data_IF_104220894307
#
_entry.id   IF_104220894307
#
_cell.length_a   1.000
_cell.length_b   1.000
_cell.length_c   1.000
_cell.angle_alpha   90.00
_cell.angle_beta   90.00
_cell.angle_gamma   90.00
#
_symmetry.space_group_name_H-M   'P 1'
#
loop_
_entity.id
_entity.type
_entity.pdbx_description
1 polymer ?
#
# COMPACT_ATOMS: atom_id res chain seq x y z
N UNK A 1 -5.02 17.83 6.29
CA UNK A 1 -3.61 17.17 6.55
C UNK A 1 -4.22 15.66 6.51
N UNK A 2 -4.21 14.72 5.34
CA UNK A 2 -4.33 13.58 5.30
C UNK A 2 -3.22 12.32 5.28
N UNK A 3 -3.43 11.34 6.69
CA UNK A 3 -2.15 10.22 6.93
C UNK A 3 -2.55 8.90 6.18
N UNK A 4 -1.40 8.51 5.66
CA UNK A 4 -1.80 7.18 5.57
C UNK A 4 -0.86 6.49 6.22
N UNK A 5 -1.54 4.90 6.49
CA UNK A 5 -0.11 3.97 7.42
C UNK A 5 0.05 3.31 5.94
N UNK A 6 1.10 2.99 6.13
CA UNK A 6 2.43 2.14 5.15
C UNK A 6 2.92 0.94 6.02
N UNK A 7 2.72 -0.19 5.41
CA UNK A 7 3.23 -0.95 6.44
C UNK A 7 4.87 -1.62 5.75
N UNK A 8 5.74 -1.97 6.95
CA UNK A 8 7.06 -1.81 6.63
C UNK A 8 7.75 -3.34 7.22
N UNK A 9 8.17 -3.89 6.75
CA UNK A 9 8.94 -4.72 7.10
C UNK A 9 11.03 -4.43 7.74
N UNK A 10 11.02 -4.61 8.77
CA UNK A 10 12.45 -3.55 9.45
C UNK A 10 12.33 -2.61 9.30
N UNK A 11 12.72 -1.94 7.43
CA UNK A 11 13.05 -0.76 7.37
C UNK A 11 12.69 0.10 6.24
N UNK A 12 12.00 -1.03 5.62
CA UNK A 12 11.66 -1.06 4.21
C UNK A 12 10.43 -0.90 4.12
N UNK A 13 9.49 -0.24 3.37
CA UNK A 13 8.02 -0.53 3.08
C UNK A 13 7.85 -2.26 2.69
N UNK A 14 7.32 -2.72 2.86
CA UNK A 14 6.23 -4.11 2.84
C UNK A 14 5.74 -4.00 0.97
N UNK A 15 6.19 -5.00 0.08
CA UNK A 15 5.41 -4.70 -0.56
C UNK A 15 5.48 -6.41 -1.05
N UNK A 16 3.87 -6.64 -2.02
CA UNK A 16 4.04 -7.99 -2.51
C UNK A 16 3.88 -8.18 -3.81
N UNK A 17 4.05 -9.57 -4.19
CA UNK A 17 3.85 -9.23 -5.60
C UNK A 17 2.76 -10.12 -6.33
N UNK A 18 1.91 -9.33 -7.12
CA UNK A 18 0.37 -10.06 -7.44
C UNK A 18 0.65 -9.99 -9.18
N UNK A 19 1.13 -11.07 -9.27
CA UNK A 19 0.95 -11.04 -10.89
C UNK A 19 2.38 -10.53 -11.73
N UNK A 20 3.52 -10.99 -10.97
CA UNK A 20 4.68 -10.42 -11.36
C UNK A 20 4.56 -9.17 -10.95
N UNK A 21 3.53 -7.94 -10.51
CA UNK A 21 4.18 -6.46 -10.25
C UNK A 21 3.83 -6.81 -8.29
N UNK A 22 4.91 -5.81 -8.66
CA UNK A 22 5.29 -5.52 -6.91
C UNK A 22 4.56 -4.26 -6.50
N UNK A 23 3.44 -4.72 -5.81
CA UNK A 23 2.40 -3.80 -5.01
C UNK A 23 2.48 -3.69 -3.59
N UNK A 24 2.89 -1.70 -3.29
CA UNK A 24 2.78 -1.39 -1.55
C UNK A 24 1.13 -1.19 -1.73
N UNK A 25 0.77 -2.12 -0.34
CA UNK A 25 -0.66 -1.78 -0.31
C UNK A 25 -0.69 -0.62 1.29
N UNK A 26 -1.15 0.81 0.74
CA UNK A 26 -1.54 1.41 2.10
C UNK A 26 -2.86 2.04 2.23
N UNK A 27 -3.27 2.01 3.12
CA UNK A 27 -4.32 2.61 3.90
C UNK A 27 -5.04 3.84 4.37
N UNK A 28 -5.57 4.70 4.98
CA UNK A 28 -6.07 5.56 5.38
C UNK A 28 -6.29 5.40 7.11
N UNK A 29 -6.57 4.41 7.41
CA UNK A 29 -6.84 3.82 8.58
C UNK A 29 -6.20 3.29 9.25
N UNK A 30 -5.63 2.67 10.13
CA UNK A 30 -4.12 1.77 10.84
C UNK A 30 -5.02 0.44 11.27
N UNK A 31 -6.50 0.27 11.72
CA UNK A 31 -7.30 -0.87 11.58
C UNK A 31 -7.69 -1.23 10.39
N UNK A 32 -7.37 -0.76 9.36
CA UNK A 32 -7.48 -1.32 7.60
C UNK A 32 -6.54 -2.41 7.57
N UNK A 33 -5.68 -2.33 7.77
CA UNK A 33 -4.16 -3.03 7.40
C UNK A 33 -3.98 -3.76 8.90
N UNK A 34 -4.28 -3.40 9.83
CA UNK A 34 -3.39 -3.93 10.97
C UNK A 34 -3.67 -6.07 11.24
N UNK A 35 -4.84 -6.09 10.93
CA UNK A 35 -4.89 -7.57 10.55
C UNK A 35 -4.38 -8.11 9.77
N UNK A 36 -3.78 -7.36 8.37
CA UNK A 36 -3.66 -8.29 7.51
C UNK A 36 -2.09 -7.94 7.18
N UNK A 37 -1.59 -7.32 8.26
CA UNK A 37 -0.02 -7.02 7.98
C UNK A 37 1.11 -7.90 7.68
N UNK A 38 0.80 -9.51 8.02
CA UNK A 38 1.65 -10.31 8.18
C UNK A 38 1.61 -11.63 6.55
N UNK A 39 -0.04 -11.06 6.10
CA UNK A 39 -0.06 -11.61 4.42
C UNK A 39 0.39 -10.40 3.93
N UNK A 40 0.58 -9.37 3.87
CA UNK A 40 1.43 -8.58 3.24
C UNK A 40 3.08 -8.32 3.52
N UNK A 41 3.56 -9.23 4.15
CA UNK A 41 5.14 -9.42 4.50
C UNK A 41 5.58 -8.21 5.11
N UNK A 42 4.88 -7.58 6.28
CA UNK A 42 4.89 -6.44 7.10
C UNK A 42 4.96 -7.16 8.27
N UNK A 43 5.85 -6.17 9.51
CA UNK A 43 5.87 -6.77 10.51
C UNK A 43 5.52 -5.11 11.61
N UNK A 44 5.57 -3.79 10.88
CA UNK A 44 5.25 -3.02 11.39
C UNK A 44 4.33 -2.14 10.47
N UNK A 45 3.44 -0.94 11.14
CA UNK A 45 3.44 0.06 10.42
C UNK A 45 3.43 1.28 10.73
N UNK A 46 3.57 2.34 9.79
CA UNK A 46 4.42 3.56 9.95
C UNK A 46 3.33 4.45 9.09
N UNK A 47 2.93 5.62 10.45
CA UNK A 47 2.48 6.43 9.81
C UNK A 47 3.00 7.80 8.84
N UNK A 48 2.55 8.43 7.59
CA UNK A 48 2.61 9.24 7.16
C UNK A 48 2.01 10.14 6.46
N UNK A 49 2.43 11.51 7.35
CA UNK A 49 1.42 12.53 6.87
C UNK A 49 1.65 13.08 5.72
N UNK A 50 0.54 13.04 5.14
CA UNK A 50 0.82 14.00 3.80
C UNK A 50 -0.08 15.06 4.11
N UNK A 51 0.85 16.20 2.84
CA UNK A 51 0.81 17.29 2.83
C UNK A 51 -0.34 18.18 2.32
N UNK A 52 -1.01 18.65 2.51
CA UNK A 52 -2.80 18.96 2.25
C UNK A 52 -2.56 19.66 0.36
N UNK A 53 -1.80 19.72 -0.31
CA UNK A 53 -1.13 19.78 -1.82
C UNK A 53 -1.14 18.17 -2.10
N UNK A 54 -1.73 18.40 -3.88
CA UNK A 54 -1.91 17.32 -4.48
C UNK A 54 -0.50 16.78 -5.00
N UNK A 55 0.11 17.74 -5.49
CA UNK A 55 1.30 17.64 -5.71
C UNK A 55 2.19 17.22 -5.14
N UNK A 56 2.28 17.53 -3.61
CA UNK A 56 3.39 17.13 -2.48
C UNK A 56 2.88 15.33 -2.12
N UNK A 57 1.79 15.64 -2.49
CA UNK A 57 1.20 13.95 -1.74
C UNK A 57 1.55 12.87 -3.06
N UNK A 58 1.46 13.88 -4.76
CA UNK A 58 1.80 12.46 -5.60
C UNK A 58 3.14 12.70 -5.33
N UNK A 59 4.24 13.21 -4.70
CA UNK A 59 5.46 13.08 -4.63
C UNK A 59 5.72 11.87 -3.96
N UNK A 60 5.03 12.42 -2.60
CA UNK A 60 5.10 11.35 -1.29
C UNK A 60 5.14 9.57 -2.13
N UNK A 61 4.20 9.49 -3.05
CA UNK A 61 3.21 8.02 -3.50
C UNK A 61 4.32 7.44 -4.05
N UNK A 62 4.57 8.61 -5.06
CA UNK A 62 5.95 8.20 -5.97
C UNK A 62 7.25 7.70 -5.40
N UNK A 63 7.71 8.29 -4.21
CA UNK A 63 8.77 7.83 -3.61
C UNK A 63 8.75 6.73 -2.81
N UNK A 64 7.83 6.87 -2.22
CA UNK A 64 7.29 5.18 -1.68
C UNK A 64 7.28 4.23 -3.14
N UNK A 65 6.40 4.42 -3.94
CA UNK A 65 6.17 3.47 -5.38
C UNK A 65 8.11 3.05 -5.78
N UNK A 66 8.75 4.17 -6.12
CA UNK A 66 10.27 4.47 -6.41
C UNK A 66 11.32 3.77 -4.83
N UNK A 67 10.57 3.37 -3.51
CA UNK A 67 11.69 2.59 -2.80
C UNK A 67 11.34 1.36 -2.55
N UNK A 68 10.02 0.90 -3.28
CA UNK A 68 9.34 -0.56 -3.24
C UNK A 68 10.02 -1.55 -5.10
N UNK A 69 10.02 -0.12 -5.58
CA UNK A 69 10.39 -0.20 -7.30
C UNK A 69 8.94 -1.03 -8.03
N UNK A 70 7.86 -0.35 -7.71
CA UNK A 70 6.23 -1.48 -8.29
C UNK A 70 5.44 0.02 -7.96
N UNK A 71 3.93 -0.36 -7.88
CA UNK A 71 2.98 0.63 -7.59
C UNK A 71 2.92 0.38 -6.03
N UNK A 72 1.95 1.78 -5.62
CA UNK A 72 1.03 1.88 -5.01
C UNK A 72 -0.18 1.72 -4.69
N UNK A 73 -0.87 1.30 -4.26
CA UNK A 73 -2.28 0.58 -3.90
C UNK A 73 -3.26 1.61 -2.81
N UNK A 74 -3.93 2.55 -2.51
CA UNK A 74 -4.43 2.80 -1.43
C UNK A 74 -6.13 2.31 -1.44
N UNK A 75 -5.67 1.60 -0.47
CA UNK A 75 -7.38 0.21 0.74
C UNK A 75 -8.19 1.72 0.67
N UNK A 76 -9.24 0.96 -0.18
CA UNK A 76 -10.74 2.08 -0.15
C UNK A 76 -10.92 1.82 1.97
N UNK A 77 -11.38 2.97 2.28
CA UNK A 77 -11.97 2.87 4.06
C UNK A 77 -12.82 1.75 3.89
N UNK A 78 -12.64 0.64 5.58
CA UNK A 78 -13.16 -0.18 5.59
C UNK A 78 -13.15 -1.38 5.16
N UNK A 79 -11.84 -1.64 3.91
CA UNK A 79 -11.87 -2.51 3.12
C UNK A 79 -10.28 -3.18 3.66
N UNK A 80 -10.21 -4.62 4.13
CA UNK A 80 -8.87 -5.12 4.03
C UNK A 80 -8.23 -5.28 3.17
N UNK A 81 -6.42 -5.40 3.32
CA UNK A 81 -5.52 -6.02 2.08
C UNK A 81 -6.31 -7.05 1.44
N UNK A 82 -6.14 -8.23 2.43
CA UNK A 82 -6.91 -9.50 2.19
C UNK A 82 -7.88 -9.62 0.98
N UNK A 83 -9.09 -8.71 0.59
CA UNK A 83 -10.27 -8.74 0.49
C UNK A 83 -9.37 -7.66 -0.99
N UNK A 84 -8.68 -6.52 -1.20
CA UNK A 84 -7.97 -5.56 -2.03
C UNK A 84 -7.64 -7.28 -3.01
N UNK A 85 -6.30 -7.76 -2.17
CA UNK A 85 -5.49 -8.77 -3.14
C UNK A 85 -6.20 -9.54 -3.82
N UNK A 86 -7.31 -10.42 -3.18
CA UNK A 86 -8.27 -11.17 -3.93
C UNK A 86 -8.50 -10.52 -5.39
N UNK A 87 -9.43 -9.48 -5.07
CA UNK A 87 -9.69 -8.70 -5.78
C UNK A 87 -8.82 -8.58 -7.38
N UNK A 88 -8.01 -7.80 -6.81
CA UNK A 88 -6.82 -7.54 -7.88
C UNK A 88 -6.16 -9.01 -8.61
N UNK A 89 -6.01 -10.00 -7.66
CA UNK A 89 -5.85 -11.72 -8.52
C UNK A 89 -6.85 -12.08 -9.07
N UNK A 90 -8.35 -11.68 -8.94
CA UNK A 90 -9.42 -12.02 -10.21
C UNK A 90 -9.47 -11.01 -11.20
N UNK A 91 -8.99 -9.58 -10.79
CA UNK A 91 -9.66 -8.69 -11.80
C UNK A 91 -8.54 -8.13 -12.64
N UNK A 92 -7.39 -8.58 -12.58
CA UNK A 92 -6.04 -7.82 -13.57
C UNK A 92 -6.31 -9.03 -14.30
N UNK A 93 -6.43 -8.23 -15.63
CA UNK A 93 -5.34 -8.51 -16.81
C UNK A 93 -4.69 -7.15 -17.54
N UNK A 94 -3.20 -7.63 -16.85
CA UNK A 94 -3.14 -6.45 -17.54
C UNK A 94 -2.25 -6.60 -18.58
N UNK A 95 -3.50 -6.36 -19.81
CA UNK A 95 -2.94 -6.28 -21.24
C UNK A 95 -1.61 -7.41 -22.03
N UNK A 96 -2.35 -8.08 -22.90
CA UNK A 96 -2.10 -8.37 -23.83
C UNK A 96 -0.83 -7.44 -25.14
#
# INVERSE_FOLDING_TARGET
MSTFFVPYTRNVPAAIEIKGHKLLIVASEPEDIAADLQLIGADEIREIDLPGDEAQTTEVLADLAAEVGGGVVLTPAGVSPSVMIHSLEQELPWIH
#
